data_IF_499637640223
#
_entry.id   IF_499637640223
#
_cell.length_a   1.000
_cell.length_b   1.000
_cell.length_c   1.000
_cell.angle_alpha   90.00
_cell.angle_beta   90.00
_cell.angle_gamma   90.00
#
_symmetry.space_group_name_H-M   'P 1'
#
loop_
_entity.id
_entity.type
_entity.pdbx_description
1 polymer ?
#
# COMPACT_ATOMS: atom_id res chain seq x y z
N UNK A 1 33.00 13.99 -30.44
CA UNK A 1 31.40 13.88 -30.55
C UNK A 1 30.66 13.61 -29.27
N UNK A 2 30.96 13.13 -27.89
CA UNK A 2 30.63 12.97 -26.89
C UNK A 2 30.12 13.41 -25.69
N UNK A 3 30.97 14.40 -25.73
CA UNK A 3 30.55 16.29 -24.91
C UNK A 3 29.55 16.60 -24.91
N UNK A 4 29.01 16.85 -26.13
CA UNK A 4 27.64 17.56 -26.83
C UNK A 4 26.69 16.51 -26.67
N UNK A 5 26.56 15.26 -26.83
CA UNK A 5 25.25 14.42 -26.74
C UNK A 5 25.29 14.34 -25.02
N UNK A 6 26.20 14.29 -24.52
CA UNK A 6 25.81 14.57 -22.60
C UNK A 6 25.53 15.44 -22.40
N UNK A 7 25.74 17.15 -23.04
CA UNK A 7 25.16 17.97 -23.06
C UNK A 7 23.46 18.03 -23.37
N UNK A 8 23.22 17.42 -24.41
CA UNK A 8 21.95 17.33 -25.02
C UNK A 8 20.95 16.40 -24.01
N UNK A 9 21.62 15.52 -23.47
CA UNK A 9 21.17 14.31 -22.42
C UNK A 9 20.67 15.16 -20.87
N UNK A 10 21.52 16.09 -20.36
CA UNK A 10 20.83 16.74 -19.45
C UNK A 10 20.35 17.23 -19.55
N UNK A 11 20.36 18.39 -20.61
CA UNK A 11 19.26 19.13 -20.93
C UNK A 11 17.78 18.29 -20.88
N UNK A 12 17.73 17.22 -21.70
CA UNK A 12 16.51 16.77 -22.46
C UNK A 12 16.19 16.05 -20.47
N UNK A 13 16.83 15.30 -19.70
CA UNK A 13 16.27 15.12 -18.24
C UNK A 13 16.30 16.26 -17.10
N UNK A 14 16.62 17.29 -17.35
CA UNK A 14 15.90 18.99 -16.88
C UNK A 14 14.52 18.88 -17.39
N UNK A 15 14.75 18.79 -18.58
CA UNK A 15 12.89 19.19 -19.19
C UNK A 15 11.94 17.92 -18.49
N UNK A 16 12.24 17.04 -18.37
CA UNK A 16 11.88 16.01 -17.95
C UNK A 16 11.00 16.53 -16.77
N UNK A 17 12.09 16.69 -15.74
CA UNK A 17 12.24 17.04 -14.26
C UNK A 17 11.03 17.92 -14.02
N UNK A 18 11.27 19.20 -15.46
CA UNK A 18 10.57 19.99 -14.76
C UNK A 18 9.04 19.84 -15.63
N UNK A 19 8.72 18.87 -16.18
CA UNK A 19 7.23 18.49 -16.66
C UNK A 19 6.69 17.82 -15.66
N UNK A 20 7.54 16.73 -14.81
CA UNK A 20 7.17 16.28 -13.41
C UNK A 20 6.71 16.86 -12.54
N UNK A 21 7.71 18.30 -12.29
CA UNK A 21 7.58 18.95 -11.81
C UNK A 21 5.75 20.14 -11.82
N UNK A 22 5.73 20.30 -13.12
CA UNK A 22 4.44 20.90 -13.44
C UNK A 22 3.49 20.00 -13.30
N UNK A 23 3.77 18.73 -13.92
CA UNK A 23 2.54 17.66 -13.56
C UNK A 23 2.28 17.67 -12.33
N UNK A 24 3.06 17.36 -11.21
CA UNK A 24 2.89 16.89 -9.75
C UNK A 24 2.16 18.28 -8.98
N UNK A 25 2.20 19.62 -9.97
CA UNK A 25 2.11 20.95 -9.11
C UNK A 25 0.68 20.96 -9.65
N UNK A 26 -0.16 20.68 -10.61
CA UNK A 26 -1.56 20.41 -11.55
C UNK A 26 -1.67 19.17 -10.62
N UNK A 27 -1.64 18.67 -10.43
CA UNK A 27 -2.53 17.31 -9.05
C UNK A 27 -2.84 18.24 -7.94
N UNK A 28 -1.55 18.91 -7.20
CA UNK A 28 -2.01 19.58 -6.05
C UNK A 28 -2.83 20.68 -6.11
N UNK A 29 -2.82 21.36 -7.24
CA UNK A 29 -3.74 22.56 -7.61
C UNK A 29 -5.31 22.08 -7.73
N UNK A 30 -5.60 20.58 -8.44
CA UNK A 30 -6.81 20.38 -8.13
C UNK A 30 -7.26 20.09 -7.61
N UNK A 31 -6.87 19.91 -5.90
CA UNK A 31 -7.25 19.51 -5.11
C UNK A 31 -7.22 20.89 -3.92
N UNK A 32 -8.23 21.60 -4.50
CA UNK A 32 -8.78 23.18 -3.72
C UNK A 32 -10.51 23.38 -4.11
N UNK A 33 -11.38 22.33 -3.33
CA UNK A 33 -12.43 22.83 -3.10
C UNK A 33 -13.08 22.59 -1.50
N UNK A 34 -12.07 23.35 -0.73
CA UNK A 34 -12.53 23.53 0.87
C UNK A 34 -13.65 24.18 0.44
N UNK A 35 -14.70 23.96 0.50
CA UNK A 35 -16.15 24.59 1.19
C UNK A 35 -16.23 24.41 3.23
N UNK A 36 -15.04 25.50 3.62
CA UNK A 36 -15.64 25.76 4.75
C UNK A 36 -17.33 25.76 5.24
N UNK A 37 -17.56 25.02 5.98
CA UNK A 37 -18.59 25.18 6.56
C UNK A 37 -18.23 25.00 8.72
N UNK A 38 -18.18 26.11 9.10
CA UNK A 38 -17.74 26.19 10.36
C UNK A 38 -19.24 25.60 11.60
N UNK A 39 -18.60 24.59 12.48
CA UNK A 39 -19.42 24.30 13.57
C UNK A 39 -19.57 25.94 14.30
N UNK A 40 -20.99 26.20 14.39
CA UNK A 40 -21.75 27.09 15.22
C UNK A 40 -22.81 27.16 14.80
N UNK A 41 -23.85 26.87 15.75
CA UNK A 41 -25.06 27.35 16.16
C UNK A 41 -26.34 27.08 15.31
N UNK A 42 -27.04 26.31 16.51
CA UNK A 42 -28.86 26.09 16.32
C UNK A 42 -29.71 26.53 15.37
N UNK A 43 -30.66 25.59 15.20
CA UNK A 43 -31.84 25.61 15.61
C UNK A 43 -32.54 23.76 15.88
N UNK A 44 -33.56 24.19 17.12
CA UNK A 44 -34.19 23.14 17.18
C UNK A 44 -35.52 23.06 16.34
N UNK A 45 -36.01 21.88 16.43
CA UNK A 45 -37.46 21.26 15.73
C UNK A 45 -37.55 20.51 16.67
N UNK A 46 -38.72 20.61 17.30
CA UNK A 46 -38.87 18.90 18.13
C UNK A 46 -40.35 18.46 16.70
N UNK A 47 -40.06 16.84 16.47
CA UNK A 47 -41.12 16.18 16.27
C UNK A 47 -40.46 14.69 16.31
N UNK A 48 -41.84 14.71 17.96
CA UNK A 48 -41.85 13.27 18.77
C UNK A 48 -42.74 12.97 17.63
N UNK A 49 -42.08 11.53 17.08
CA UNK A 49 -43.07 10.22 16.03
C UNK A 49 -42.14 9.20 16.87
N UNK A 50 -43.24 8.64 17.66
CA UNK A 50 -44.13 7.52 18.22
C UNK A 50 -42.74 6.26 17.80
N UNK A 51 -41.95 5.68 19.15
CA UNK A 51 -41.58 4.35 18.93
C UNK A 51 -42.32 3.29 18.47
N UNK A 52 -41.70 2.52 17.56
CA UNK A 52 -41.74 1.15 17.31
C UNK A 52 -40.52 0.89 16.24
N UNK A 53 -39.51 0.84 16.69
CA UNK A 53 -38.13 0.80 16.36
C UNK A 53 -37.34 -0.29 16.01
N UNK A 54 -37.70 -0.92 15.43
CA UNK A 54 -36.24 -1.83 14.79
C UNK A 54 -35.13 -1.01 14.71
N UNK A 55 -34.37 -0.91 15.58
CA UNK A 55 -32.74 -0.16 15.74
C UNK A 55 -31.77 -1.29 14.83
N UNK A 56 -31.56 -1.01 13.80
CA UNK A 56 -30.27 -1.39 13.36
C UNK A 56 -28.99 -0.21 13.32
N UNK A 57 -28.60 -0.23 14.27
CA UNK A 57 -27.59 0.79 14.44
C UNK A 57 -26.34 0.60 13.21
N UNK A 58 -26.37 1.67 12.50
CA UNK A 58 -25.61 1.60 12.00
C UNK A 58 -24.10 1.60 11.84
N UNK A 59 -23.94 0.47 12.18
CA UNK A 59 -22.86 -0.39 12.17
C UNK A 59 -22.11 -0.10 10.92
N UNK A 60 -21.69 1.06 10.59
CA UNK A 60 -20.64 1.67 9.52
C UNK A 60 -19.29 1.24 10.06
N UNK A 61 -18.31 1.12 9.27
CA UNK A 61 -16.41 1.34 9.16
C UNK A 61 -16.02 2.31 8.11
N UNK A 62 -14.95 2.91 8.40
CA UNK A 62 -14.66 3.66 7.24
C UNK A 62 -13.24 3.14 7.27
N UNK A 63 -12.80 2.42 6.33
CA UNK A 63 -11.32 2.28 6.22
C UNK A 63 -10.69 2.16 4.14
N UNK A 64 -9.42 3.02 4.12
CA UNK A 64 -9.50 3.54 2.77
C UNK A 64 -9.67 4.63 2.41
N UNK A 65 -10.93 5.15 3.15
CA UNK A 65 -11.74 6.23 2.43
C UNK A 65 -13.08 5.62 1.85
N UNK A 66 -13.50 4.39 2.03
CA UNK A 66 -14.47 3.50 1.86
C UNK A 66 -15.80 3.12 3.11
N UNK A 67 -16.78 3.03 2.49
CA UNK A 67 -17.37 2.80 4.02
C UNK A 67 -17.90 0.93 3.93
N UNK A 68 -17.65 0.45 4.71
CA UNK A 68 -18.17 -0.51 5.26
C UNK A 68 -19.19 -0.99 6.33
N UNK A 69 -20.57 -1.40 5.67
CA UNK A 69 -21.54 -2.04 6.88
C UNK A 69 -21.49 -3.31 6.92
N UNK A 70 -21.55 -3.08 7.95
CA UNK A 70 -20.91 -4.49 9.01
C UNK A 70 -22.57 -5.44 8.63
N UNK A 71 -23.04 -5.07 8.62
CA UNK A 71 -24.69 -6.11 7.86
C UNK A 71 -24.96 -6.40 7.01
N UNK A 72 -23.84 -6.55 5.77
CA UNK A 72 -23.98 -6.61 4.45
C UNK A 72 -22.80 -7.71 3.62
N UNK A 73 -22.78 -7.81 2.58
CA UNK A 73 -22.05 -8.32 1.96
C UNK A 73 -21.18 -7.61 1.11
N UNK A 74 -20.00 -7.78 2.06
CA UNK A 74 -18.98 -7.18 1.14
C UNK A 74 -18.50 -6.94 -0.17
N UNK A 75 -18.48 -5.89 -1.27
CA UNK A 75 -18.06 -6.02 -2.52
C UNK A 75 -16.41 -6.50 -2.11
N UNK A 76 -16.12 -7.09 -3.57
CA UNK A 76 -15.22 -7.39 -3.75
C UNK A 76 -14.13 -6.89 -4.14
N UNK A 77 -14.37 -5.83 -5.02
CA UNK A 77 -13.73 -4.84 -5.20
C UNK A 77 -13.37 -3.58 -4.03
N UNK A 78 -14.20 -3.10 -3.49
CA UNK A 78 -13.41 -2.67 -2.14
C UNK A 78 -12.58 -3.47 -1.50
N UNK A 79 -12.87 -4.56 -0.78
CA UNK A 79 -11.91 -5.48 -0.13
C UNK A 79 -10.76 -5.52 -0.73
N UNK A 80 -10.53 -5.38 -2.35
CA UNK A 80 -9.15 -5.30 -2.74
C UNK A 80 -8.34 -4.43 -2.87
N UNK A 81 -9.06 -2.93 -1.98
CA UNK A 81 -8.70 -1.60 -2.09
C UNK A 81 -7.88 -1.66 -0.42
N UNK A 82 -7.79 -2.79 0.28
CA UNK A 82 -7.91 -2.84 1.46
C UNK A 82 -6.04 -3.38 2.16
N UNK A 83 -5.22 -2.78 2.56
CA UNK A 83 -4.28 -3.61 3.10
C UNK A 83 -4.55 -4.40 4.15
N UNK A 84 -3.55 -5.14 4.50
CA UNK A 84 -3.26 -6.62 5.57
C UNK A 84 -3.86 -5.85 6.85
N UNK A 85 -3.20 -4.90 7.17
CA UNK A 85 -3.79 -4.24 8.60
C UNK A 85 -5.78 -3.85 8.94
N UNK A 86 -5.68 -3.07 7.90
CA UNK A 86 -7.19 -2.93 7.68
C UNK A 86 -8.07 -4.30 7.40
N UNK A 87 -7.65 -5.16 6.39
CA UNK A 87 -8.69 -6.70 6.48
C UNK A 87 -8.97 -6.78 7.95
N UNK A 88 -7.37 -7.12 8.66
CA UNK A 88 -7.49 -7.74 10.09
C UNK A 88 -8.94 -6.52 10.80
N UNK A 89 -8.75 -5.52 10.38
CA UNK A 89 -9.43 -4.50 11.35
C UNK A 89 -10.80 -4.27 10.95
N UNK A 90 -10.98 -4.45 9.86
CA UNK A 90 -12.50 -5.36 8.43
C UNK A 90 -13.26 -6.71 9.76
N UNK A 91 -12.16 -7.30 10.20
CA UNK A 91 -12.60 -8.57 10.09
C UNK A 91 -13.08 -8.99 11.72
N UNK A 92 -12.22 -7.86 12.36
CA UNK A 92 -12.07 -7.52 14.24
C UNK A 92 -13.50 -6.87 14.76
N UNK A 93 -13.68 -5.60 13.38
CA UNK A 93 -15.37 -5.07 13.31
C UNK A 93 -15.89 -6.55 13.62
N UNK A 94 -16.15 -6.95 12.58
CA UNK A 94 -17.55 -8.11 12.56
C UNK A 94 -17.78 -9.25 13.80
N UNK A 95 -16.61 -9.20 14.69
CA UNK A 95 -16.63 -9.95 16.07
C UNK A 95 -16.70 -8.85 17.29
N UNK A 96 -16.68 -7.45 16.84
CA UNK A 96 -16.59 -6.59 17.39
C UNK A 96 -18.62 -5.90 18.11
N UNK A 97 -18.90 -6.19 16.53
CA UNK A 97 -20.25 -5.59 16.40
C UNK A 97 -21.09 -6.93 17.53
N UNK A 98 -20.81 -7.75 17.21
CA UNK A 98 -21.59 -8.25 18.13
C UNK A 98 -21.14 -8.82 19.95
N UNK A 99 -20.25 -7.94 20.00
CA UNK A 99 -19.77 -7.32 21.58
C UNK A 99 -18.57 -8.46 22.22
N UNK A 100 -18.06 -8.59 21.31
CA UNK A 100 -16.75 -9.47 21.20
C UNK A 100 -15.36 -8.65 22.37
N UNK A 101 -15.01 -8.97 23.38
CA UNK A 101 -13.94 -8.60 24.14
C UNK A 101 -12.28 -8.93 23.59
N UNK A 102 -12.32 -7.90 23.15
CA UNK A 102 -10.51 -8.25 22.42
C UNK A 102 -9.55 -8.32 23.82
N UNK A 103 -8.54 -9.07 23.92
CA UNK A 103 -7.45 -9.36 24.71
C UNK A 103 -6.49 -8.51 24.58
N UNK A 104 -5.94 -8.19 23.04
CA UNK A 104 -5.20 -7.32 22.56
C UNK A 104 -5.39 -5.72 22.84
N UNK A 105 -5.17 -5.07 23.41
CA UNK A 105 -5.15 -3.98 23.29
C UNK A 105 -5.55 -2.68 22.91
N UNK A 106 -4.73 -3.10 21.64
CA UNK A 106 -4.99 -1.86 20.49
C UNK A 106 -6.25 -2.36 19.57
N UNK A 107 -6.70 -3.34 19.68
CA UNK A 107 -8.20 -3.20 19.04
C UNK A 107 -9.25 -2.86 20.02
N UNK A 108 -9.03 -3.56 21.18
CA UNK A 108 -9.96 -3.15 22.39
C UNK A 108 -9.98 -1.15 22.08
N UNK A 109 -9.08 -0.45 22.09
CA UNK A 109 -8.89 1.10 22.34
C UNK A 109 -9.44 0.98 20.76
N UNK A 110 -9.24 0.81 20.07
CA UNK A 110 -9.76 1.30 18.55
C UNK A 110 -11.37 1.01 18.72
N UNK A 111 -11.90 -0.52 19.00
CA UNK A 111 -13.32 -0.38 19.25
C UNK A 111 -13.94 0.81 20.03
N UNK A 112 -13.04 0.77 20.88
CA UNK A 112 -14.17 1.88 22.15
C UNK A 112 -14.40 3.12 21.85
N UNK A 113 -13.76 3.72 20.84
CA UNK A 113 -14.44 4.75 20.36
C UNK A 113 -15.60 4.98 19.23
N UNK A 114 -16.01 3.78 19.44
CA UNK A 114 -17.27 3.00 18.59
C UNK A 114 -18.41 3.40 19.29
N UNK A 115 -19.60 4.27 19.31
CA UNK A 115 -20.62 3.78 19.86
C UNK A 115 -21.64 2.81 19.76
N UNK A 116 -21.29 2.02 18.94
CA UNK A 116 -21.93 0.68 18.36
C UNK A 116 -21.20 -0.23 19.16
N UNK A 117 -20.02 -0.41 20.01
CA UNK A 117 -18.99 -1.46 20.16
C UNK A 117 -19.54 -1.27 21.37
N UNK A 118 -19.66 -2.24 22.22
CA UNK A 118 -20.36 -2.99 23.47
C UNK A 118 -19.60 -4.34 24.01
N UNK A 119 -18.54 -4.12 24.63
CA UNK A 119 -17.90 -5.49 24.87
C UNK A 119 -18.84 -6.11 25.93
N UNK A 120 -19.05 -7.56 25.82
CA UNK A 120 -20.14 -8.69 26.58
C UNK A 120 -19.31 -9.71 26.78
N UNK A 121 -18.59 -9.80 25.92
CA UNK A 121 -18.20 -11.80 25.50
C UNK A 121 -16.81 -11.89 25.26
N UNK A 122 -16.33 -12.79 25.58
CA UNK A 122 -15.23 -13.61 25.29
C UNK A 122 -15.42 -14.52 24.39
N UNK A 123 -16.62 -14.88 23.43
CA UNK A 123 -16.83 -15.80 22.60
C UNK A 123 -18.42 -15.05 22.04
N UNK A 124 -18.12 -15.19 20.82
CA UNK A 124 -19.24 -14.25 19.72
C UNK A 124 -19.57 -15.47 19.14
N UNK A 125 -19.32 -17.07 18.55
CA UNK A 125 -19.45 -17.58 17.55
C UNK A 125 -20.80 -17.61 17.39
N UNK A 126 -21.85 -18.18 18.01
CA UNK A 126 -23.18 -18.35 18.14
C UNK A 126 -23.82 -17.22 17.47
N UNK A 127 -23.49 -15.82 17.78
CA UNK A 127 -23.95 -14.94 17.58
C UNK A 127 -23.85 -14.95 15.75
N UNK A 128 -22.61 -14.99 15.15
CA UNK A 128 -22.43 -14.74 13.78
C UNK A 128 -23.44 -15.06 12.65
N UNK A 129 -23.66 -14.38 12.06
CA UNK A 129 -24.91 -14.79 10.82
C UNK A 129 -23.96 -15.58 9.86
N UNK A 130 -24.83 -15.57 9.17
CA UNK A 130 -24.78 -16.20 7.52
C UNK A 130 -23.41 -15.51 6.73
N UNK A 131 -24.21 -14.09 6.80
CA UNK A 131 -22.97 -12.46 6.33
C UNK A 131 -21.96 -12.53 6.71
N UNK A 132 -21.77 -12.30 8.44
CA UNK A 132 -20.48 -12.67 9.20
C UNK A 132 -19.68 -13.84 8.42
N UNK A 133 -20.23 -15.14 8.57
CA UNK A 133 -19.51 -16.12 8.12
C UNK A 133 -18.86 -15.99 6.82
N UNK A 134 -19.50 -15.24 5.92
CA UNK A 134 -19.41 -15.01 4.45
C UNK A 134 -18.21 -13.89 4.17
N UNK A 135 -18.12 -13.21 5.54
CA UNK A 135 -17.52 -11.85 4.60
C UNK A 135 -15.94 -11.97 5.84
N UNK A 136 -16.29 -12.85 6.86
CA UNK A 136 -14.98 -13.39 7.42
C UNK A 136 -14.03 -14.60 6.35
N UNK A 137 -14.55 -15.23 5.85
CA UNK A 137 -13.76 -16.36 5.16
C UNK A 137 -13.26 -15.56 3.76
N UNK A 138 -13.46 -14.57 3.24
CA UNK A 138 -13.38 -13.63 1.96
C UNK A 138 -12.39 -12.96 2.41
N UNK A 139 -12.30 -12.29 3.91
CA UNK A 139 -11.38 -11.64 3.68
C UNK A 139 -9.97 -11.82 5.18
N UNK A 140 -10.65 -13.47 5.28
CA UNK A 140 -9.36 -14.64 5.90
C UNK A 140 -8.51 -14.65 4.26
N UNK A 141 -9.51 -15.61 3.32
CA UNK A 141 -8.53 -15.50 2.18
C UNK A 141 -7.40 -14.64 1.85
N UNK A 142 -8.00 -13.25 1.68
CA UNK A 142 -7.52 -12.09 0.75
C UNK A 142 -5.72 -11.71 2.01
N UNK A 143 -6.27 -12.06 3.45
CA UNK A 143 -5.27 -12.28 4.53
C UNK A 143 -3.82 -12.92 4.07
N UNK A 144 -4.60 -14.16 3.98
CA UNK A 144 -3.25 -15.46 3.52
C UNK A 144 -2.69 -14.94 2.16
N UNK A 145 -3.49 -14.22 1.20
CA UNK A 145 -2.50 -13.84 -0.37
C UNK A 145 -1.97 -12.68 -0.09
N UNK A 146 -2.30 -12.12 0.49
CA UNK A 146 -0.97 -10.74 1.23
C UNK A 146 -0.10 -11.10 2.20
N UNK A 147 -0.50 -12.03 3.22
CA UNK A 147 1.05 -12.65 3.37
C UNK A 147 1.73 -13.06 2.80
N UNK A 148 1.44 -14.40 2.17
CA UNK A 148 2.45 -14.88 0.90
C UNK A 148 3.25 -14.31 -0.56
N UNK A 149 2.63 -12.74 -0.14
CA UNK A 149 4.07 -11.56 -0.68
C UNK A 149 5.18 -10.86 -0.25
N UNK A 150 5.84 -11.87 0.76
CA UNK A 150 6.96 -11.34 1.52
C UNK A 150 8.28 -12.37 0.50
N UNK A 151 8.96 -11.70 0.07
CA UNK A 151 10.08 -12.30 -0.43
C UNK A 151 11.47 -12.14 1.01
N UNK A 152 11.86 -13.00 0.75
CA UNK A 152 13.01 -13.88 1.90
C UNK A 152 14.32 -14.09 1.24
N UNK A 153 15.49 -13.08 1.26
CA UNK A 153 16.62 -13.05 0.77
C UNK A 153 17.56 -13.63 1.67
N UNK A 154 17.73 -15.13 1.80
CA UNK A 154 18.55 -15.85 2.48
C UNK A 154 20.11 -15.29 2.65
N UNK A 155 20.64 -14.73 1.31
CA UNK A 155 21.91 -14.49 0.64
C UNK A 155 21.59 -13.17 1.12
N UNK A 156 21.09 -12.31 1.47
CA UNK A 156 21.40 -11.12 1.83
C UNK A 156 20.67 -10.42 3.24
N UNK A 157 20.43 -11.62 3.92
CA UNK A 157 19.75 -11.34 4.67
C UNK A 157 18.75 -10.84 5.84
N UNK A 158 17.27 -10.29 4.82
CA UNK A 158 16.46 -9.70 5.19
C UNK A 158 15.17 -9.77 4.43
N UNK A 159 13.88 -9.78 4.50
CA UNK A 159 12.81 -9.93 4.07
C UNK A 159 12.46 -8.69 3.22
N UNK A 160 11.37 -8.52 2.67
CA UNK A 160 10.83 -7.48 1.68
C UNK A 160 9.41 -8.05 0.65
N UNK A 161 8.57 -6.86 1.73
CA UNK A 161 7.27 -7.53 1.46
C UNK A 161 6.98 -6.68 -0.08
N UNK A 162 6.08 -7.14 -1.13
CA UNK A 162 5.44 -6.28 -1.94
C UNK A 162 4.33 -6.24 -1.88
N UNK A 163 3.73 -5.06 -2.54
CA UNK A 163 1.60 -4.75 -2.45
C UNK A 163 0.98 -5.77 -3.20
N UNK A 164 -0.14 -6.25 -3.13
CA UNK A 164 -0.80 -7.83 -3.87
C UNK A 164 -0.97 -6.97 -5.40
N UNK A 165 -1.14 -5.53 -5.55
CA UNK A 165 -1.87 -5.29 -6.95
C UNK A 165 -0.63 -5.26 -8.04
N UNK A 166 0.80 -5.65 -7.34
CA UNK A 166 2.04 -5.82 -7.91
C UNK A 166 1.87 -7.42 -8.46
N UNK A 167 1.00 -8.69 -8.02
CA UNK A 167 0.74 -9.81 -7.98
C UNK A 167 1.22 -10.30 -9.83
N UNK A 168 2.05 -11.16 -10.14
CA UNK A 168 2.70 -11.33 -11.27
C UNK A 168 3.33 -10.22 -12.32
N UNK A 169 3.09 -8.85 -11.71
CA UNK A 169 3.83 -8.10 -12.41
C UNK A 169 5.01 -7.46 -12.58
N UNK A 170 5.66 -8.33 -11.45
CA UNK A 170 7.35 -7.92 -11.08
C UNK A 170 8.11 -9.41 -10.75
N UNK A 171 9.41 -9.40 -10.74
CA UNK A 171 10.14 -10.41 -10.87
C UNK A 171 12.08 -9.87 -10.17
N UNK A 172 12.29 -10.66 -9.47
CA UNK A 172 13.03 -10.17 -8.64
C UNK A 172 14.25 -11.69 -9.06
N UNK A 173 15.62 -10.89 -9.40
CA UNK A 173 16.58 -11.60 -9.69
C UNK A 173 17.27 -11.51 -8.62
N UNK A 174 18.26 -12.37 -7.83
CA UNK A 174 19.09 -12.11 -6.74
C UNK A 174 20.37 -12.62 -6.90
N UNK A 175 21.41 -12.22 -6.50
CA UNK A 175 23.02 -12.32 -6.73
C UNK A 175 23.39 -12.71 -4.90
N UNK A 176 24.61 -12.66 -4.73
CA UNK A 176 25.60 -13.02 -3.70
C UNK A 176 25.08 -11.74 -2.89
N UNK A 177 25.79 -10.81 -3.57
CA UNK A 177 26.16 -9.32 -3.19
C UNK A 177 24.93 -8.31 -3.40
N UNK A 178 24.29 -8.96 -4.49
CA UNK A 178 22.89 -7.66 -4.81
C UNK A 178 21.53 -8.45 -5.19
N UNK A 179 20.42 -7.67 -5.21
CA UNK A 179 19.23 -7.96 -6.07
C UNK A 179 18.65 -7.12 -6.55
N UNK A 180 18.31 -7.27 -7.45
CA UNK A 180 17.30 -6.36 -8.61
C UNK A 180 15.83 -6.37 -9.06
N UNK A 181 14.74 -5.69 -8.61
CA UNK A 181 13.60 -5.96 -8.73
C UNK A 181 13.24 -5.49 -10.37
N UNK A 182 12.41 -6.50 -10.89
CA UNK A 182 11.74 -5.74 -12.81
C UNK A 182 10.67 -5.71 -12.36
N UNK A 183 10.22 -5.03 -13.17
CA UNK A 183 8.65 -5.10 -13.81
C UNK A 183 8.83 -6.32 -14.68
N UNK A 184 7.14 -6.94 -14.66
CA UNK A 184 7.45 -7.97 -15.68
C UNK A 184 5.67 -7.76 -16.06
N UNK A 185 5.95 -7.44 -17.28
CA UNK A 185 4.85 -6.92 -18.68
C UNK A 185 3.98 -8.04 -18.81
N UNK A 186 2.90 -7.95 -19.10
CA UNK A 186 2.11 -8.86 -19.71
C UNK A 186 2.50 -9.43 -21.46
N UNK A 187 2.93 -8.78 -22.07
CA UNK A 187 3.17 -8.98 -23.26
C UNK A 187 5.20 -8.69 -23.31
N UNK A 188 5.15 -10.22 -23.81
CA UNK A 188 6.79 -10.18 -24.22
C UNK A 188 7.13 -8.82 -25.10
N UNK A 189 7.96 -8.21 -24.87
CA UNK A 189 9.02 -7.04 -25.26
C UNK A 189 10.06 -7.73 -25.19
N UNK A 190 10.86 -7.97 -27.01
CA UNK A 190 12.24 -8.10 -27.31
C UNK A 190 13.03 -6.88 -26.44
N UNK A 191 12.52 -6.56 -24.89
CA UNK A 191 13.54 -5.56 -24.09
C UNK A 191 14.19 -5.97 -22.76
N UNK A 192 15.66 -5.62 -23.14
CA UNK A 192 16.22 -5.74 -21.37
C UNK A 192 16.05 -4.49 -20.62
N UNK A 193 15.00 -4.97 -19.90
CA UNK A 193 14.43 -3.06 -19.10
C UNK A 193 13.70 -3.66 -17.72
N UNK A 194 13.13 -2.51 -17.15
CA UNK A 194 12.11 -2.42 -16.28
C UNK A 194 12.34 -2.98 -15.07
N UNK A 195 13.68 -2.44 -14.73
CA UNK A 195 14.41 -2.25 -13.72
C UNK A 195 13.72 -1.36 -12.63
N UNK A 196 13.05 -1.76 -11.69
CA UNK A 196 12.57 -1.06 -10.58
C UNK A 196 13.15 -0.43 -9.61
N UNK A 197 13.95 -0.96 -8.93
CA UNK A 197 15.12 -0.70 -7.78
C UNK A 197 16.28 -1.99 -7.19
N UNK A 198 17.42 -1.73 -7.23
CA UNK A 198 18.40 -2.90 -6.96
C UNK A 198 18.55 -2.27 -5.36
N UNK A 199 19.09 -3.63 -4.67
CA UNK A 199 19.54 -3.63 -2.97
C UNK A 199 21.16 -4.39 -3.21
N UNK A 200 22.07 -3.09 -2.74
CA UNK A 200 23.39 -3.66 -3.33
C UNK A 200 23.89 -3.83 -1.33
N UNK A 201 24.38 -4.96 -1.00
CA UNK A 201 25.66 -4.61 -0.04
C UNK A 201 26.89 -3.88 -0.53
N UNK A 202 26.61 -2.84 0.17
CA UNK A 202 27.93 -1.97 0.27
C UNK A 202 29.53 -2.18 0.15
N UNK A 203 29.69 -3.31 0.15
CA UNK A 203 31.03 -4.42 0.41
C UNK A 203 31.21 -4.76 -0.84
N UNK A 204 30.48 -5.02 -1.84
CA UNK A 204 29.99 -5.91 -2.96
C UNK A 204 31.09 -5.21 -4.00
N UNK A 205 31.65 -5.73 -5.17
CA UNK A 205 32.91 -5.26 -5.69
C UNK A 205 31.77 -4.34 -6.98
N UNK A 206 30.47 -4.83 -7.01
CA UNK A 206 29.87 -4.33 -8.24
C UNK A 206 29.04 -2.57 -7.45
N UNK A 207 29.60 -2.44 -6.45
CA UNK A 207 28.92 -1.11 -5.58
C UNK A 207 29.69 0.57 -6.35
N UNK A 208 29.51 0.87 -6.80
CA UNK A 208 29.79 1.95 -7.12
C UNK A 208 28.88 2.88 -7.25
N UNK A 209 28.59 4.24 -5.89
CA UNK A 209 27.75 4.84 -5.76
C UNK A 209 27.76 6.10 -7.19
N UNK A 210 28.40 6.35 -7.59
CA UNK A 210 28.04 7.28 -8.20
C UNK A 210 27.69 6.78 -10.28
N UNK A 211 27.36 5.38 -10.16
CA UNK A 211 26.63 4.98 -11.15
C UNK A 211 25.08 5.16 -10.92
N UNK A 212 24.82 5.15 -9.86
CA UNK A 212 23.14 5.28 -9.94
C UNK A 212 22.62 6.16 -9.35
N UNK A 213 21.44 6.38 -9.47
CA UNK A 213 20.36 7.42 -9.41
C UNK A 213 19.60 6.64 -8.15
N UNK A 214 19.55 8.11 -6.97
CA UNK A 214 18.56 7.64 -5.95
C UNK A 214 17.12 7.99 -5.91
N UNK A 215 16.53 6.80 -4.98
CA UNK A 215 15.27 6.53 -4.91
C UNK A 215 14.88 7.50 -3.91
N UNK A 216 14.92 7.88 -2.82
CA UNK A 216 14.90 9.13 -2.13
C UNK A 216 16.07 9.94 -1.10
N UNK A 217 15.62 10.50 0.01
CA UNK A 217 16.76 11.19 0.60
C UNK A 217 17.30 9.78 1.56
N UNK A 218 16.67 8.57 1.68
CA UNK A 218 17.38 7.21 2.46
C UNK A 218 18.18 6.39 1.30
N UNK A 219 19.02 6.62 1.05
CA UNK A 219 19.36 5.23 0.11
C UNK A 219 19.90 4.43 0.75
N UNK A 220 20.32 4.29 1.99
CA UNK A 220 21.30 3.32 2.66
C UNK A 220 20.61 2.48 4.14
N UNK A 221 20.50 0.96 4.36
CA UNK A 221 19.86 0.86 5.06
C UNK A 221 20.63 -0.33 5.70
N UNK A 222 20.60 -0.74 7.28
CA UNK A 222 21.81 -1.61 7.97
C UNK A 222 20.88 -2.64 8.61
N UNK A 223 21.42 -4.12 8.03
CA UNK A 223 21.19 -5.18 8.70
C UNK A 223 21.63 -5.92 9.57
N UNK A 224 21.98 -6.36 10.69
CA UNK A 224 23.46 -6.70 11.31
C UNK A 224 24.49 -5.85 11.64
N UNK A 225 25.78 -6.59 10.23
CA UNK A 225 26.98 -5.91 10.73
C UNK A 225 26.62 -5.94 8.64
N UNK A 226 26.05 -5.58 8.25
CA UNK A 226 26.10 -5.60 6.82
C UNK A 226 25.52 -4.15 6.65
N UNK A 227 25.45 -3.04 5.57
CA UNK A 227 25.15 -1.67 5.23
C UNK A 227 24.85 -2.24 3.79
N UNK A 228 23.76 -1.70 3.21
CA UNK A 228 22.88 -1.75 2.02
C UNK A 228 22.71 -0.76 1.58
N UNK A 229 22.77 -0.54 0.16
CA UNK A 229 22.68 0.50 -0.91
C UNK A 229 21.09 0.58 -1.54
N UNK A 230 20.46 1.28 -1.48
CA UNK A 230 19.17 1.19 -2.52
C UNK A 230 19.01 1.96 -3.45
N UNK A 231 19.45 1.64 -4.93
CA UNK A 231 19.11 3.23 -5.95
C UNK A 231 18.15 2.39 -7.40
N UNK A 232 18.18 3.24 -8.08
CA UNK A 232 17.43 3.46 -9.66
C UNK A 232 18.39 3.48 -10.66
N UNK A 233 17.88 2.53 -11.70
CA UNK A 233 18.72 3.12 -12.78
C UNK A 233 18.73 4.40 -13.43
N UNK A 234 19.73 5.25 -13.86
CA UNK A 234 20.52 6.23 -14.41
C UNK A 234 19.44 6.43 -15.32
N UNK A 235 19.00 5.99 -16.59
CA UNK A 235 18.15 5.61 -17.49
C UNK A 235 16.75 5.29 -17.41
N UNK A 236 15.63 6.11 -18.32
CA UNK A 236 14.43 5.77 -17.82
C UNK A 236 14.18 3.99 -18.90
N UNK A 237 14.21 2.93 -17.49
CA UNK A 237 14.31 1.46 -17.69
C UNK A 237 12.65 0.88 -18.40
N UNK A 238 12.11 2.12 -19.82
CA UNK A 238 11.01 1.15 -20.12
C UNK A 238 10.75 2.17 -21.16
N UNK A 239 10.47 1.79 -22.64
CA UNK A 239 10.38 2.71 -23.66
C UNK A 239 8.51 3.48 -23.26
N UNK A 240 9.11 4.71 -23.54
CA UNK A 240 8.05 5.81 -23.47
C UNK A 240 6.53 4.78 -24.64
N UNK A 241 6.60 4.34 -25.69
CA UNK A 241 5.07 3.77 -26.48
C UNK A 241 5.01 2.51 -25.86
N UNK A 242 5.62 2.09 -24.62
CA UNK A 242 5.45 0.72 -23.76
C UNK A 242 3.73 0.65 -23.56
N UNK A 243 2.84 -0.48 -24.09
CA UNK A 243 1.40 -0.14 -23.95
C UNK A 243 1.28 -0.03 -22.09
N UNK A 244 2.14 -0.79 -21.68
CA UNK A 244 2.18 -0.69 -19.97
C UNK A 244 2.94 0.63 -19.42
N UNK A 245 3.62 1.29 -20.01
CA UNK A 245 4.12 2.64 -19.51
C UNK A 245 3.13 3.14 -18.03
N UNK A 246 1.69 3.33 -18.51
CA UNK A 246 1.48 3.83 -17.04
C UNK A 246 1.11 3.03 -16.20
N UNK A 247 0.79 1.56 -16.20
CA UNK A 247 1.08 0.64 -14.97
C UNK A 247 2.62 0.83 -14.58
N UNK A 248 3.69 0.69 -15.20
CA UNK A 248 4.71 0.57 -14.78
C UNK A 248 5.17 2.10 -13.55
N UNK A 249 4.76 3.43 -14.07
CA UNK A 249 4.95 4.30 -13.44
C UNK A 249 4.22 4.14 -12.12
N UNK A 250 2.95 4.36 -12.22
CA UNK A 250 1.99 3.74 -11.41
C UNK A 250 2.36 3.06 -10.21
N UNK A 251 3.08 2.03 -10.48
CA UNK A 251 3.90 1.19 -9.91
C UNK A 251 4.88 1.72 -9.37
N UNK A 252 5.65 2.16 -9.82
CA UNK A 252 6.93 3.10 -9.35
C UNK A 252 7.05 4.10 -8.36
N UNK A 253 5.74 4.70 -7.98
CA UNK A 253 5.00 5.21 -7.17
C UNK A 253 4.83 4.55 -5.42
N UNK A 254 5.00 3.09 -5.43
CA UNK A 254 4.70 2.04 -4.41
C UNK A 254 6.17 1.95 -3.72
N UNK A 255 7.24 2.09 -4.62
CA UNK A 255 8.62 1.45 -4.05
C UNK A 255 8.69 2.45 -3.15
N UNK A 256 8.54 3.23 -2.77
CA UNK A 256 9.11 4.41 -1.36
C UNK A 256 8.15 3.38 -0.38
N UNK A 257 7.14 2.63 -0.09
CA UNK A 257 6.19 2.31 1.40
C UNK A 257 6.76 0.83 0.51
N UNK A 258 7.22 0.50 -0.60
CA UNK A 258 7.95 -1.50 -0.35
C UNK A 258 9.10 -1.60 0.67
N UNK A 259 9.74 -0.25 0.50
CA UNK A 259 11.11 0.20 0.85
C UNK A 259 11.30 -0.33 2.29
N UNK A 260 9.99 0.48 3.39
CA UNK A 260 9.73 0.46 4.51
C UNK A 260 9.51 -0.92 5.20
N UNK A 261 8.97 -1.50 4.35
CA UNK A 261 9.20 -3.43 4.57
C UNK A 261 9.95 -3.99 4.87
N UNK A 262 10.76 -3.89 4.39
CA UNK A 262 12.62 -4.38 5.10
C UNK A 262 12.88 -4.40 6.14
N UNK A 263 12.97 -6.02 6.61
CA UNK A 263 13.40 -6.25 8.09
C UNK A 263 14.08 -7.82 8.07
N UNK A 264 15.30 -7.74 9.18
CA UNK A 264 16.04 -8.47 9.14
C UNK A 264 15.05 -10.07 9.14
N UNK A 265 15.96 -10.91 8.48
CA UNK A 265 15.21 -12.34 8.57
C UNK A 265 15.45 -12.96 10.11
#
# INVERSE_FOLDING_TARGET
MNVMKYKISKLISAVLILIFFIYFNLIKNNNISESNLTLSTINKTNQKINNNKLTSPNTTLVLNGYEFNLTQIFKEDLLSTLDKDELIILRNAIYAKHGYIFTQKKYNDYFLQFNWYKPTSNNVSQLLTSVDHDNIKRIIQLEQVLEKLEFKSNKLGFSITFPHNWKNKYKIVEYDTYMIVYFNPSKNVDFKGGEFFLIIDTKSSYFNQENFDTISDKNFFEIGNRQYYICIPTDFPLPENHPEIELFLKMQSDIPNILKTIKPL
#
